data_IF_587111491091
#
_entry.id   IF_587111491091
#
_cell.length_a   1.000
_cell.length_b   1.000
_cell.length_c   1.000
_cell.angle_alpha   90.00
_cell.angle_beta   90.00
_cell.angle_gamma   90.00
#
_symmetry.space_group_name_H-M   'P 1'
#
loop_
_entity.id
_entity.type
_entity.pdbx_description
1 polymer ?
#
# COMPACT_ATOMS: atom_id res chain seq x y z
N UNK A 1 23.69 -32.07 9.37
CA UNK A 1 23.33 -30.73 9.43
C UNK A 1 22.01 -30.55 9.00
N UNK A 2 21.23 -30.73 10.34
CA UNK A 2 19.46 -30.56 10.05
C UNK A 2 19.52 -29.22 9.37
N UNK A 3 18.28 -28.94 8.24
CA UNK A 3 18.19 -28.16 7.74
C UNK A 3 17.71 -27.27 8.23
N UNK A 4 17.59 -26.06 8.61
CA UNK A 4 17.02 -25.31 9.74
C UNK A 4 15.97 -24.47 8.51
N UNK A 5 14.46 -24.80 9.44
CA UNK A 5 13.21 -24.27 8.29
C UNK A 5 13.71 -22.90 7.95
N UNK A 6 12.67 -22.45 7.00
CA UNK A 6 12.68 -20.81 6.12
C UNK A 6 13.16 -20.21 7.33
N UNK A 7 11.65 -20.24 8.04
CA UNK A 7 11.46 -19.28 9.13
C UNK A 7 13.07 -18.86 9.98
N UNK A 8 13.34 -19.85 10.42
CA UNK A 8 14.84 -19.52 11.43
C UNK A 8 15.71 -19.28 10.06
N UNK A 9 15.93 -19.79 9.36
CA UNK A 9 16.96 -19.05 7.96
C UNK A 9 17.10 -17.74 7.62
N UNK A 10 15.59 -17.43 7.55
CA UNK A 10 15.19 -16.05 7.53
C UNK A 10 15.65 -15.31 8.95
N UNK A 11 15.27 -15.41 10.10
CA UNK A 11 15.46 -14.87 11.51
C UNK A 11 17.21 -14.52 11.20
N UNK A 12 18.09 -15.75 11.05
CA UNK A 12 19.77 -15.81 11.33
C UNK A 12 20.15 -14.29 10.36
N UNK A 13 19.23 -14.59 8.92
CA UNK A 13 19.78 -13.54 8.03
C UNK A 13 19.56 -12.05 8.44
N UNK A 14 18.68 -12.16 9.11
CA UNK A 14 18.40 -10.78 9.77
C UNK A 14 19.40 -10.17 10.96
N UNK A 15 19.20 -11.13 11.28
CA UNK A 15 20.22 -11.21 12.92
C UNK A 15 21.64 -10.47 12.48
N UNK A 16 22.11 -11.14 11.44
CA UNK A 16 23.70 -11.43 10.75
C UNK A 16 23.40 -9.63 10.24
N UNK A 17 22.43 -9.46 9.15
CA UNK A 17 22.69 -8.25 8.22
C UNK A 17 22.45 -6.86 9.27
N UNK A 18 21.60 -7.11 10.59
CA UNK A 18 21.67 -6.15 11.40
C UNK A 18 22.41 -5.86 12.88
N UNK A 19 23.40 -7.12 12.38
CA UNK A 19 24.57 -6.91 13.60
C UNK A 19 25.80 -5.97 13.00
N UNK A 20 25.83 -5.85 11.62
CA UNK A 20 27.17 -5.16 10.96
C UNK A 20 26.72 -3.82 11.41
N UNK A 21 27.47 -3.29 11.56
CA UNK A 21 27.65 -2.10 11.41
C UNK A 21 27.91 -1.05 10.23
N UNK A 22 27.43 -1.85 9.22
CA UNK A 22 27.06 -1.21 7.96
C UNK A 22 26.33 -0.24 7.78
N UNK A 23 27.14 1.09 6.79
CA UNK A 23 25.89 2.38 6.96
C UNK A 23 24.53 2.15 5.59
N UNK A 24 24.60 0.99 5.24
CA UNK A 24 23.28 0.63 3.81
C UNK A 24 23.51 -1.01 4.71
N UNK A 25 22.03 -0.74 4.59
CA UNK A 25 21.75 -2.85 5.36
C UNK A 25 20.49 -2.76 3.37
N UNK A 26 20.64 -3.86 2.81
CA UNK A 26 19.51 -4.48 1.86
C UNK A 26 18.84 -5.67 2.43
N UNK A 27 17.64 -5.44 2.32
CA UNK A 27 16.61 -6.08 2.76
C UNK A 27 15.81 -6.65 1.85
N UNK A 28 15.57 -8.29 1.19
CA UNK A 28 14.81 -8.66 -0.18
C UNK A 28 14.02 -9.56 1.05
N UNK A 29 12.80 -9.01 1.19
CA UNK A 29 11.91 -10.21 1.42
C UNK A 29 11.85 -10.34 2.90
N UNK A 30 12.70 -9.70 3.87
CA UNK A 30 13.07 -10.25 5.51
C UNK A 30 12.13 -10.70 6.03
N UNK A 31 10.85 -10.44 6.15
CA UNK A 31 9.77 -11.29 6.74
C UNK A 31 9.16 -12.24 6.15
N UNK A 32 9.39 -12.75 5.04
CA UNK A 32 8.43 -13.81 4.13
C UNK A 32 8.51 -14.92 4.55
N UNK A 33 7.65 -15.76 5.17
CA UNK A 33 7.44 -16.99 5.95
C UNK A 33 7.12 -16.84 6.97
N UNK A 34 7.39 -15.75 8.05
CA UNK A 34 7.90 -15.42 9.47
C UNK A 34 6.18 -15.63 9.81
N UNK A 35 6.49 -16.16 10.74
CA UNK A 35 4.93 -15.66 11.64
C UNK A 35 4.81 -14.08 12.53
N UNK A 36 3.36 -13.81 12.70
CA UNK A 36 3.24 -12.37 13.18
C UNK A 36 3.99 -11.80 14.23
N UNK A 37 4.51 -13.15 15.53
CA UNK A 37 5.51 -12.69 16.50
C UNK A 37 6.60 -11.89 15.57
N UNK A 38 7.23 -13.24 14.95
CA UNK A 38 8.59 -13.01 14.64
C UNK A 38 8.53 -11.67 13.08
N UNK A 39 7.54 -11.40 12.93
CA UNK A 39 7.55 -9.83 11.93
C UNK A 39 7.43 -9.20 12.98
N UNK A 40 6.74 -9.09 13.93
CA UNK A 40 6.42 -8.01 14.88
C UNK A 40 8.16 -7.16 16.00
N UNK A 41 8.83 -8.95 15.89
CA UNK A 41 9.99 -8.84 16.52
C UNK A 41 10.92 -7.94 15.49
N UNK A 42 11.29 -8.56 14.05
CA UNK A 42 12.06 -8.05 12.97
C UNK A 42 11.88 -6.66 13.21
N UNK A 43 10.41 -5.77 13.25
CA UNK A 43 9.98 -4.55 12.76
C UNK A 43 10.77 -3.70 14.15
N UNK A 44 10.71 -4.45 15.35
CA UNK A 44 11.17 -3.65 16.45
C UNK A 44 12.26 -3.75 16.79
N UNK A 45 13.41 -4.69 16.54
CA UNK A 45 14.29 -4.73 16.45
C UNK A 45 15.19 -3.63 15.05
N UNK A 46 14.72 -3.49 13.89
CA UNK A 46 15.13 -2.71 13.14
C UNK A 46 14.96 -1.26 13.45
N UNK A 47 13.58 -0.48 14.44
CA UNK A 47 13.22 0.53 14.59
C UNK A 47 14.78 0.93 15.61
N UNK A 48 14.84 -0.40 16.72
CA UNK A 48 15.87 0.20 18.05
C UNK A 48 16.78 0.11 17.71
N UNK A 49 17.28 -0.58 16.47
CA UNK A 49 19.12 -0.41 15.73
C UNK A 49 18.70 0.93 15.25
N UNK A 50 17.94 1.40 14.45
CA UNK A 50 18.01 2.48 13.73
C UNK A 50 18.19 4.10 14.86
N UNK A 51 17.38 3.24 16.26
CA UNK A 51 17.61 4.63 17.10
C UNK A 51 19.08 4.71 17.61
N UNK A 52 19.50 3.43 17.69
CA UNK A 52 20.84 3.49 18.68
C UNK A 52 21.93 4.11 17.60
N UNK A 53 21.74 3.78 16.48
CA UNK A 53 22.29 4.28 15.39
C UNK A 53 22.16 4.52 14.19
N UNK A 54 21.57 5.59 13.78
CA UNK A 54 21.25 5.85 12.06
C UNK A 54 21.92 4.87 11.05
N UNK A 55 21.03 4.37 10.35
CA UNK A 55 21.88 3.84 8.80
C UNK A 55 20.62 3.67 7.74
N UNK A 56 20.94 3.67 6.60
CA UNK A 56 19.88 3.16 5.84
C UNK A 56 19.47 2.05 5.64
N UNK A 57 17.91 1.85 5.49
CA UNK A 57 17.48 0.14 4.78
C UNK A 57 16.84 0.50 4.10
N UNK A 58 17.39 -0.29 3.04
CA UNK A 58 16.46 -0.86 1.39
C UNK A 58 15.78 -1.81 1.91
N UNK A 59 13.98 -1.93 1.65
CA UNK A 59 13.66 -3.38 2.16
C UNK A 59 12.75 -3.23 0.91
N UNK A 60 12.91 -4.43 0.18
CA UNK A 60 12.33 -4.92 -0.89
C UNK A 60 10.79 -6.02 0.06
N UNK A 61 9.63 -5.58 -0.36
CA UNK A 61 8.58 -6.37 -0.07
C UNK A 61 7.31 -6.22 -0.97
N UNK A 62 6.71 -7.15 -0.80
CA UNK A 62 5.23 -7.29 -1.71
C UNK A 62 4.21 -7.08 -0.46
N UNK A 63 4.83 -6.88 1.35
CA UNK A 63 3.70 -6.99 2.21
C UNK A 63 3.89 -5.62 2.33
N UNK A 64 3.27 -4.41 1.72
CA UNK A 64 3.17 -3.34 2.01
C UNK A 64 2.52 -2.74 3.18
N UNK A 65 1.29 -3.06 3.53
CA UNK A 65 0.49 -3.15 4.51
C UNK A 65 1.27 -3.00 5.61
N UNK A 66 2.29 -3.71 5.93
CA UNK A 66 2.70 -4.11 7.28
C UNK A 66 4.21 -3.40 7.32
N UNK A 67 4.82 -3.01 6.60
CA UNK A 67 5.79 -1.51 6.44
C UNK A 67 5.50 -0.33 5.91
N UNK A 68 4.44 0.22 5.71
CA UNK A 68 3.74 1.00 4.99
C UNK A 68 4.29 2.86 5.89
N UNK A 69 4.05 2.07 7.65
CA UNK A 69 4.28 2.89 8.87
C UNK A 69 5.70 3.20 9.20
N UNK A 70 6.45 2.50 8.87
CA UNK A 70 7.87 2.54 9.21
C UNK A 70 8.78 3.43 7.99
N UNK A 71 8.45 3.35 7.07
CA UNK A 71 9.30 3.78 5.45
C UNK A 71 9.21 5.18 5.39
N UNK A 72 10.16 5.94 5.32
CA UNK A 72 9.95 7.47 4.51
C UNK A 72 10.03 7.36 3.59
N UNK A 73 10.51 6.88 2.61
CA UNK A 73 11.07 7.29 0.95
C UNK A 73 10.54 5.65 0.34
N UNK A 74 9.83 5.73 -1.06
CA UNK A 74 8.80 4.85 -1.30
C UNK A 74 9.64 4.52 -2.92
N UNK A 75 10.23 3.69 -3.27
CA UNK A 75 9.88 3.21 -4.77
C UNK A 75 9.00 2.07 -5.86
N UNK A 76 8.35 2.59 -6.34
CA UNK A 76 7.28 1.49 -6.65
C UNK A 76 8.01 0.73 -8.21
N UNK A 77 8.31 -0.01 -8.35
CA UNK A 77 8.70 -0.59 -9.21
C UNK A 77 7.82 -1.82 -10.11
N UNK A 78 7.39 -1.41 -11.51
CA UNK A 78 6.43 -2.92 -11.89
C UNK A 78 6.94 -2.47 -13.25
N UNK A 79 7.34 -4.18 -13.78
CA UNK A 79 7.42 -4.85 -15.08
C UNK A 79 9.21 -3.83 -15.70
N UNK A 80 10.08 -3.90 -14.30
CA UNK A 80 11.31 -2.99 -14.47
C UNK A 80 11.38 -1.61 -14.57
N UNK A 81 10.47 -1.11 -14.90
CA UNK A 81 10.10 0.43 -14.44
C UNK A 81 10.14 1.18 -13.64
N UNK A 82 10.44 2.14 -12.68
CA UNK A 82 10.02 2.90 -11.63
C UNK A 82 8.66 3.69 -11.98
N UNK A 83 7.59 3.42 -11.87
CA UNK A 83 6.50 3.75 -11.43
C UNK A 83 5.84 5.04 -10.82
N UNK A 84 6.52 5.32 -9.34
CA UNK A 84 6.36 6.38 -8.64
C UNK A 84 7.86 5.97 -7.77
N UNK A 85 8.41 6.99 -7.40
CA UNK A 85 9.48 7.37 -5.70
C UNK A 85 9.22 9.00 -5.54
N UNK A 86 9.73 8.87 -4.41
CA UNK A 86 9.35 10.30 -3.08
C UNK A 86 9.49 9.52 -1.88
N UNK A 87 9.08 10.76 -0.67
CA UNK A 87 8.82 10.56 0.19
C UNK A 87 7.07 10.06 0.59
N UNK A 88 6.59 8.91 1.07
CA UNK A 88 5.79 8.45 1.30
C UNK A 88 4.65 9.47 1.39
N UNK A 89 4.58 10.32 2.61
CA UNK A 89 3.84 11.13 2.53
C UNK A 89 3.04 12.36 1.47
N UNK A 90 4.38 12.35 0.46
CA UNK A 90 3.98 13.24 -1.10
C UNK A 90 3.31 12.49 -1.95
N UNK A 91 3.46 11.07 -1.99
CA UNK A 91 2.71 10.24 -2.88
C UNK A 91 1.62 9.91 -2.42
N UNK A 92 1.05 9.87 -0.89
CA UNK A 92 -0.30 9.67 -0.72
C UNK A 92 -0.64 10.76 -0.30
N UNK A 93 -0.29 12.20 -0.65
CA UNK A 93 -0.97 13.59 -0.38
C UNK A 93 -1.44 13.91 -1.96
N UNK A 94 -1.62 12.95 -2.78
CA UNK A 94 -1.60 13.39 -4.10
C UNK A 94 -3.44 12.77 -4.22
N UNK A 95 -3.49 11.96 -3.14
CA UNK A 95 -4.82 10.95 -3.37
C UNK A 95 -5.68 10.49 -2.41
N UNK A 96 -7.12 10.74 -2.22
CA UNK A 96 -8.02 10.48 -1.24
C UNK A 96 -9.08 9.17 -1.38
N UNK A 97 -9.64 8.50 -0.67
CA UNK A 97 -10.70 7.61 -0.70
C UNK A 97 -12.17 8.06 -0.06
N UNK A 98 -13.29 8.08 -1.07
CA UNK A 98 -14.37 8.12 -0.08
C UNK A 98 -15.68 6.91 -0.21
N UNK A 99 -15.84 6.45 0.58
CA UNK A 99 -16.71 5.46 1.17
C UNK A 99 -18.23 5.69 1.48
N UNK A 100 -19.07 4.59 1.07
CA UNK A 100 -20.17 4.85 1.38
C UNK A 100 -21.49 3.97 0.51
N UNK A 101 -22.54 4.57 0.85
CA UNK A 101 -24.02 3.51 -0.11
C UNK A 101 -23.59 3.90 -1.32
N UNK A 102 -23.56 3.24 -2.25
CA UNK A 102 -22.91 3.47 -4.17
C UNK A 102 -23.69 4.68 -4.32
N UNK A 103 -24.91 5.06 -4.69
CA UNK A 103 -25.51 6.26 -5.15
C UNK A 103 -24.98 7.21 -4.38
N UNK A 104 -24.88 7.48 -3.64
CA UNK A 104 -24.14 8.56 -2.68
C UNK A 104 -23.03 8.78 -3.57
N UNK A 105 -21.86 7.80 -3.28
CA UNK A 105 -20.50 7.93 -3.65
C UNK A 105 -20.60 8.01 -5.57
N UNK A 106 -21.51 7.30 -6.26
CA UNK A 106 -21.14 7.84 -7.54
C UNK A 106 -21.67 8.89 -8.16
N UNK A 107 -22.69 9.72 -7.14
CA UNK A 107 -22.89 10.59 -7.48
C UNK A 107 -21.66 12.28 -6.39
N UNK A 108 -20.84 12.12 -6.08
CA UNK A 108 -20.29 12.77 -5.24
C UNK A 108 -19.13 12.57 -6.30
N UNK A 109 -18.52 11.56 -6.91
CA UNK A 109 -17.47 11.48 -7.56
C UNK A 109 -18.02 12.16 -9.01
N UNK A 110 -18.79 12.64 -9.56
CA UNK A 110 -19.28 13.40 -10.89
C UNK A 110 -18.64 14.39 -11.04
N UNK A 111 -17.29 14.42 -12.19
CA UNK A 111 -16.60 15.80 -12.35
C UNK A 111 -15.12 15.35 -11.47
N UNK A 112 -15.18 14.28 -11.24
CA UNK A 112 -13.91 14.53 -9.97
C UNK A 112 -12.69 13.21 -11.12
N UNK A 113 -11.62 13.64 -10.90
CA UNK A 113 -10.62 12.49 -11.20
C UNK A 113 -10.35 11.24 -10.64
N UNK A 114 -11.26 10.16 -11.17
CA UNK A 114 -10.93 8.65 -10.13
C UNK A 114 -9.82 8.29 -10.83
N UNK A 115 -9.63 7.86 -9.80
CA UNK A 115 -8.01 6.18 -9.77
C UNK A 115 -8.31 5.05 -10.30
N UNK A 116 -9.65 5.03 -9.29
CA UNK A 116 -10.56 3.78 -9.19
C UNK A 116 -11.75 3.47 -7.98
N UNK A 117 -12.28 2.19 -8.25
CA UNK A 117 -13.47 1.69 -7.41
C UNK A 117 -12.94 0.37 -6.71
N UNK A 118 -13.59 0.44 -5.50
CA UNK A 118 -13.92 -0.97 -5.39
C UNK A 118 -15.36 -1.04 -4.56
N UNK A 119 -16.02 -1.71 -5.28
CA UNK A 119 -17.62 -2.40 -4.94
C UNK A 119 -17.53 -3.13 -3.64
N UNK A 120 -18.40 -3.33 -2.41
CA UNK A 120 -18.70 -4.67 -1.57
C UNK A 120 -20.00 -4.47 -1.45
N UNK A 121 -21.00 -5.32 -2.22
CA UNK A 121 -22.50 -4.79 -1.64
C UNK A 121 -22.81 -3.74 -2.32
N UNK A 122 -24.01 -3.27 -1.75
CA UNK A 122 -24.55 -1.73 -1.55
C UNK A 122 -23.36 -0.86 -1.68
N UNK A 123 -22.33 -0.97 -0.86
CA UNK A 123 -21.08 -0.29 -1.07
C UNK A 123 -20.24 0.51 -1.64
N UNK A 124 -19.90 1.37 -1.93
CA UNK A 124 -18.71 1.87 -2.95
C UNK A 124 -17.26 2.29 -2.01
N UNK A 125 -16.23 2.12 -2.33
CA UNK A 125 -15.32 3.37 -2.26
C UNK A 125 -14.01 3.43 -3.38
N UNK A 126 -14.60 5.12 -3.72
CA UNK A 126 -14.20 5.41 -4.49
C UNK A 126 -12.74 6.33 -4.37
N UNK A 127 -11.46 5.82 -5.02
CA UNK A 127 -10.01 6.49 -5.22
C UNK A 127 -9.72 7.23 -6.08
N UNK A 128 -9.44 8.99 -5.63
CA UNK A 128 -9.72 9.86 -6.60
C UNK A 128 -8.30 10.97 -6.34
N UNK A 129 -8.08 11.61 -7.05
CA UNK A 129 -6.50 12.34 -7.25
C UNK A 129 -6.79 13.61 -6.77
N UNK A 130 -6.48 14.03 -6.05
CA UNK A 130 -6.70 15.99 -5.41
C UNK A 130 -6.75 16.05 -3.86
N UNK A 131 -7.29 16.64 -3.41
CA UNK A 131 -7.19 17.34 -2.04
C UNK A 131 -9.17 17.21 -1.76
N UNK A 132 -9.53 16.10 -0.64
CA UNK A 132 -11.17 16.67 -0.55
C UNK A 132 -11.41 17.39 -0.02
N UNK A 133 -12.51 18.12 -0.39
CA UNK A 133 -13.11 19.24 0.14
C UNK A 133 -13.96 18.53 1.24
N UNK A 134 -13.76 18.54 2.42
CA UNK A 134 -14.80 17.89 3.57
C UNK A 134 -15.68 18.96 4.05
N UNK A 135 -15.92 20.48 3.56
CA UNK A 135 -17.07 20.81 3.85
C UNK A 135 -18.05 20.44 2.85
N UNK A 136 -18.10 19.97 1.79
CA UNK A 136 -18.51 20.20 0.74
C UNK A 136 -19.28 18.23 0.58
N UNK A 137 -18.38 17.24 1.75
CA UNK A 137 -19.27 16.04 1.65
C UNK A 137 -20.90 15.75 2.61
N UNK A 138 -21.25 15.39 1.08
CA UNK A 138 -22.37 14.84 1.68
C UNK A 138 -22.60 13.63 3.18
N UNK A 139 -23.83 14.02 3.88
CA UNK A 139 -23.92 13.14 5.01
C UNK A 139 -23.66 11.66 4.79
N UNK A 140 -23.58 10.63 5.42
CA UNK A 140 -23.89 9.58 5.43
C UNK A 140 -22.16 9.00 4.03
N UNK A 141 -21.26 9.90 3.50
CA UNK A 141 -20.00 9.40 3.20
C UNK A 141 -18.94 9.71 4.54
N UNK A 142 -17.77 8.84 3.92
CA UNK A 142 -16.71 8.95 5.19
C UNK A 142 -15.64 9.15 4.26
N UNK A 143 -14.48 9.66 4.16
CA UNK A 143 -13.30 10.29 3.64
C UNK A 143 -12.27 9.97 4.20
N UNK A 144 -11.25 8.73 3.56
CA UNK A 144 -9.86 8.53 4.02
C UNK A 144 -8.91 9.07 3.72
N UNK A 145 -7.53 8.88 3.78
CA UNK A 145 -6.15 8.90 3.02
C UNK A 145 -6.27 8.01 2.58
N UNK A 146 -5.25 8.40 0.77
CA UNK A 146 -5.44 6.88 0.15
C UNK A 146 -3.97 6.06 1.21
N UNK A 147 -4.24 4.95 1.27
CA UNK A 147 -3.06 4.17 1.72
C UNK A 147 -2.23 3.87 0.57
N UNK A 148 -0.51 3.05 1.00
CA UNK A 148 0.12 3.04 0.34
C UNK A 148 -0.12 1.46 -0.69
N UNK A 149 -0.71 0.31 0.15
CA UNK A 149 -1.43 -0.41 -0.87
C UNK A 149 -2.20 -0.48 -2.02
N UNK A 150 -2.53 0.58 -1.57
CA UNK A 150 -4.14 1.22 -2.82
C UNK A 150 -3.61 1.99 -3.46
N UNK A 151 -2.48 2.89 -3.81
CA UNK A 151 -1.84 3.41 -4.28
C UNK A 151 -1.17 2.57 -5.39
N UNK A 152 -0.05 1.44 -5.19
CA UNK A 152 0.28 0.50 -5.69
C UNK A 152 -0.58 -0.42 -6.37
N UNK A 153 -1.80 -0.74 -6.09
CA UNK A 153 -2.50 -1.74 -6.67
C UNK A 153 -3.44 -0.53 -7.91
N UNK A 154 -3.51 0.50 -7.62
CA UNK A 154 -3.74 1.27 -8.87
C UNK A 154 -3.02 1.86 -9.69
N UNK A 155 -1.56 1.93 -9.35
CA UNK A 155 -0.72 2.28 -10.38
C UNK A 155 -0.02 0.48 -10.83
N UNK A 156 -0.57 -0.27 -10.60
CA UNK A 156 0.02 -1.76 -11.32
C UNK A 156 -1.07 -2.31 -11.78
N UNK A 157 -2.21 -2.41 -11.79
CA UNK A 157 -3.88 -2.64 -12.21
C UNK A 157 -3.68 -2.29 -13.80
N UNK A 158 -3.72 -3.11 -14.74
CA UNK A 158 -4.36 -3.07 -15.85
C UNK A 158 -5.76 -2.01 -15.76
N UNK A 159 -5.86 -1.03 -16.59
CA UNK A 159 -7.48 -0.57 -16.37
C UNK A 159 -8.43 -1.04 -16.67
N UNK A 160 -8.81 -2.03 -17.65
CA UNK A 160 -9.88 -2.69 -18.18
C UNK A 160 -9.86 -4.05 -17.08
N UNK A 161 -9.21 -4.18 -15.98
CA UNK A 161 -9.81 -4.62 -14.30
C UNK A 161 -10.43 -3.66 -13.39
N UNK A 162 -10.36 -2.71 -13.71
CA UNK A 162 -10.23 -1.23 -12.42
C UNK A 162 -11.84 -0.88 -12.83
N UNK A 163 -13.02 -1.15 -13.87
CA UNK A 163 -13.53 -0.70 -14.35
C UNK A 163 -14.41 -2.00 -14.52
N UNK A 164 -14.19 -3.06 -14.41
CA UNK A 164 -15.24 -4.24 -14.44
C UNK A 164 -16.66 -4.67 -13.24
N UNK A 165 -16.49 -3.42 -12.90
CA UNK A 165 -17.43 -3.48 -11.90
C UNK A 165 -18.94 -2.86 -12.31
N UNK A 166 -18.53 -2.06 -12.99
CA UNK A 166 -20.16 -1.65 -13.73
C UNK A 166 -21.09 -3.20 -14.89
N UNK A 167 -21.98 -3.06 -14.27
CA UNK A 167 -22.77 -4.13 -15.01
C UNK A 167 -23.18 -3.21 -16.51
N UNK A 168 -23.06 -4.07 -17.51
CA UNK A 168 -23.25 -4.17 -18.92
C UNK A 168 -24.90 -3.90 -18.66
N UNK A 169 -25.41 -2.59 -19.39
CA UNK A 169 -26.70 -2.25 -19.46
C UNK A 169 -26.72 -3.15 -21.05
N UNK A 170 -27.52 -4.42 -20.51
CA UNK A 170 -28.16 -5.34 -21.63
C UNK A 170 -29.01 -4.50 -22.64
N UNK A 171 -28.81 -3.50 -23.75
CA UNK A 171 -29.24 -2.64 -24.75
C UNK A 171 -30.51 -3.98 -25.16
N UNK A 172 -31.68 -4.01 -24.93
CA UNK A 172 -32.58 -4.85 -25.17
C UNK A 172 -32.92 -4.07 -26.94
N UNK A 173 -32.75 -4.99 -27.97
CA UNK A 173 -33.61 -5.16 -29.32
C UNK A 173 -34.73 -5.49 -29.55
N UNK A 174 -35.70 -5.29 -29.60
CA UNK A 174 -36.48 -6.48 -30.13
C UNK A 174 -37.21 -5.72 -31.28
#
# INVERSE_FOLDING_TARGET
>A
MSKLSTGYSSIFKIVVALSTNAPYVLLDEPVLGLDANHRDLFYKTLLARYAERPFTAVISTHLIEEISHLIEDVVILHHGQVLAQGPREELLAGGYTVSGPKGLVEEYIRGKRLLGVDTLGGLLSAHLQGTPDRAALPQGLELSPLDLQKLFVLMTSDPEQTIAGSPRTEGGEV
#
